data_IF_544881503018
#
_entry.id   IF_544881503018
#
_cell.length_a   1.000
_cell.length_b   1.000
_cell.length_c   1.000
_cell.angle_alpha   90.00
_cell.angle_beta   90.00
_cell.angle_gamma   90.00
#
_symmetry.space_group_name_H-M   'P 1'
#
loop_
_entity.id
_entity.type
_entity.pdbx_description
1 polymer ?
#
# COMPACT_ATOMS: atom_id res chain seq x y z
N UNK A 1 -18.28 6.12 -1.17
CA UNK A 1 -17.48 5.65 -1.97
C UNK A 1 -16.57 4.76 -1.78
N UNK A 2 -16.39 3.82 -2.68
CA UNK A 2 -15.51 2.57 -2.87
C UNK A 2 -14.14 2.35 -3.31
N UNK A 3 -13.24 3.01 -2.06
CA UNK A 3 -11.47 2.85 -2.79
C UNK A 3 -10.89 1.88 -2.36
N UNK A 4 -10.77 1.25 -3.28
CA UNK A 4 -9.24 -0.09 -2.91
C UNK A 4 -7.34 0.75 -3.14
N UNK A 5 -7.14 0.58 -1.06
CA UNK A 5 -6.31 1.46 -1.04
C UNK A 5 -4.89 0.18 -1.24
N UNK A 6 -4.83 -0.51 -1.95
CA UNK A 6 -3.97 -1.51 -2.52
C UNK A 6 -3.71 -2.07 -3.85
N UNK A 7 -3.56 -1.87 -4.73
CA UNK A 7 -2.96 -2.17 -6.16
C UNK A 7 -2.11 -2.03 -6.69
N UNK A 8 -1.74 -2.76 -7.33
CA UNK A 8 -0.38 -2.43 -8.56
C UNK A 8 -0.87 -1.54 -9.93
N UNK A 9 -0.29 -0.93 -10.15
CA UNK A 9 -0.34 -0.28 -11.79
C UNK A 9 0.14 -1.36 -12.71
N UNK A 10 -1.11 -1.50 -12.93
CA UNK A 10 -1.32 -2.84 -14.39
C UNK A 10 -1.49 -1.86 -15.54
N UNK A 11 -0.47 -2.71 -16.83
CA UNK A 11 -0.47 -1.72 -18.18
C UNK A 11 -0.68 -2.94 -19.17
N UNK A 12 -1.79 -2.44 -19.95
CA UNK A 12 -2.84 -1.64 -20.23
C UNK A 12 -3.33 -1.20 -19.10
N UNK A 13 -4.12 0.02 -18.77
CA UNK A 13 -4.77 0.50 -17.72
C UNK A 13 -6.01 -0.02 -17.76
N UNK A 14 -6.35 0.01 -19.10
CA UNK A 14 -7.45 -0.25 -19.69
C UNK A 14 -8.08 -1.50 -18.45
N UNK A 15 -7.31 -2.33 -18.21
CA UNK A 15 -7.07 -3.61 -17.80
C UNK A 15 -7.58 -3.60 -16.09
N UNK A 16 -7.02 -2.43 -15.87
CA UNK A 16 -7.20 -2.29 -14.24
C UNK A 16 -8.70 -1.35 -14.21
N UNK A 17 -9.27 -0.48 -14.94
CA UNK A 17 -10.13 0.30 -15.19
C UNK A 17 -11.36 -0.88 -14.92
N UNK A 18 -11.49 -2.02 -15.61
CA UNK A 18 -12.77 -3.34 -16.48
C UNK A 18 -12.55 -3.60 -14.75
N UNK A 19 -11.51 -4.14 -13.91
CA UNK A 19 -11.58 -4.66 -12.89
C UNK A 19 -12.69 -3.92 -12.14
N UNK A 20 -11.67 -2.71 -11.61
CA UNK A 20 -12.51 -2.16 -10.94
C UNK A 20 -13.97 -1.48 -11.16
N UNK A 21 -14.18 -1.45 -12.15
CA UNK A 21 -15.83 -1.28 -12.74
C UNK A 21 -16.59 -2.44 -12.59
N UNK A 22 -16.09 -3.80 -12.77
CA UNK A 22 -16.37 -4.79 -12.55
C UNK A 22 -16.96 -5.37 -11.05
N UNK A 23 -15.76 -4.51 -9.96
CA UNK A 23 -16.02 -4.61 -8.25
C UNK A 23 -16.14 -3.31 -7.67
N UNK A 24 -17.28 -2.60 -8.84
CA UNK A 24 -17.85 -1.46 -8.27
C UNK A 24 -17.23 -0.46 -6.97
N UNK A 25 -15.64 -0.36 -7.94
CA UNK A 25 -14.34 0.49 -7.16
C UNK A 25 -14.79 1.97 -7.75
N UNK A 26 -14.84 2.81 -7.01
CA UNK A 26 -14.82 4.15 -7.74
C UNK A 26 -13.15 4.83 -7.77
N UNK A 27 -12.34 4.41 -7.21
CA UNK A 27 -11.26 4.72 -6.72
C UNK A 27 -10.14 3.68 -6.86
N UNK A 28 -9.28 3.91 -6.93
CA UNK A 28 -7.57 2.95 -6.46
C UNK A 28 -6.72 4.14 -6.24
N UNK A 29 -5.97 3.31 -5.14
CA UNK A 29 -4.67 3.96 -4.90
C UNK A 29 -3.58 3.09 -5.37
N UNK A 30 -2.81 3.45 -6.43
CA UNK A 30 -1.79 2.45 -7.56
C UNK A 30 -0.53 3.24 -6.36
N UNK A 31 0.17 1.97 -6.71
CA UNK A 31 1.33 1.84 -6.92
C UNK A 31 2.29 1.23 -7.54
N UNK A 32 3.13 1.86 -7.98
CA UNK A 32 4.08 1.69 -8.97
C UNK A 32 5.05 0.53 -8.96
N UNK A 33 5.32 -0.70 -9.91
CA UNK A 33 6.11 -1.84 -9.63
C UNK A 33 6.72 -2.24 -11.26
N UNK A 34 7.41 -2.98 -10.84
CA UNK A 34 8.00 -3.96 -12.11
C UNK A 34 8.66 -4.83 -11.57
N UNK A 35 7.28 -5.74 -11.66
CA UNK A 35 6.60 -6.54 -12.71
C UNK A 35 5.30 -6.65 -13.17
N UNK A 36 5.02 -7.08 -14.21
CA UNK A 36 3.66 -6.63 -14.66
C UNK A 36 3.34 -8.87 -14.71
N UNK A 37 2.92 -9.12 -13.68
CA UNK A 37 2.08 -10.63 -14.09
C UNK A 37 0.86 -10.69 -14.82
N UNK A 38 -0.15 -9.68 -14.76
CA UNK A 38 -0.69 -9.16 -15.48
C UNK A 38 -0.93 -9.74 -17.22
N UNK A 39 0.55 -9.46 -17.11
CA UNK A 39 0.67 -9.69 -19.08
C UNK A 39 0.63 -11.13 -19.36
N UNK A 40 0.90 -11.87 -18.32
CA UNK A 40 1.57 -13.30 -19.04
C UNK A 40 0.05 -14.11 -18.99
N UNK A 41 0.42 -14.68 -20.36
CA UNK A 41 -0.65 -15.76 -20.68
C UNK A 41 -0.67 -17.39 -20.17
N UNK A 42 0.14 -17.55 -20.14
CA UNK A 42 0.42 -19.06 -19.33
C UNK A 42 1.32 -18.55 -18.00
N UNK A 43 1.79 -20.06 -17.61
CA UNK A 43 2.80 -20.63 -16.42
C UNK A 43 3.99 -19.99 -16.11
N UNK A 44 4.64 -20.27 -18.14
CA UNK A 44 5.91 -20.02 -17.85
C UNK A 44 6.16 -18.84 -18.34
N UNK A 45 4.97 -17.87 -18.77
CA UNK A 45 5.27 -16.52 -18.95
C UNK A 45 4.97 -15.75 -17.36
N UNK A 46 4.62 -16.19 -16.56
CA UNK A 46 4.14 -15.84 -14.97
C UNK A 46 5.21 -15.83 -14.26
N UNK A 47 6.02 -17.22 -14.35
CA UNK A 47 7.44 -17.87 -14.02
C UNK A 47 8.40 -16.86 -13.87
N UNK A 48 8.56 -16.15 -15.56
CA UNK A 48 9.33 -14.77 -15.53
C UNK A 48 9.09 -13.60 -14.67
N UNK A 49 7.58 -13.26 -14.98
CA UNK A 49 7.14 -11.93 -14.23
C UNK A 49 7.86 -12.09 -12.76
N UNK A 50 7.47 -13.48 -12.13
CA UNK A 50 7.55 -13.78 -10.63
C UNK A 50 9.08 -13.51 -10.18
N UNK A 51 9.75 -14.37 -11.16
CA UNK A 51 11.04 -14.24 -11.24
C UNK A 51 11.89 -12.97 -11.30
N UNK A 52 11.32 -11.82 -11.90
CA UNK A 52 11.92 -10.44 -11.86
C UNK A 52 11.60 -9.96 -10.15
N UNK A 53 10.22 -10.50 -10.09
CA UNK A 53 9.89 -9.69 -8.50
C UNK A 53 11.10 -10.19 -7.41
N UNK A 54 11.17 -11.59 -7.60
CA UNK A 54 12.20 -12.22 -6.50
C UNK A 54 13.23 -11.78 -6.47
N UNK A 55 13.69 -11.15 -7.39
CA UNK A 55 15.15 -10.29 -7.51
C UNK A 55 15.42 -9.22 -7.22
N UNK A 56 14.24 -8.79 -7.12
CA UNK A 56 14.01 -7.12 -6.55
C UNK A 56 13.66 -7.58 -4.98
N UNK A 57 13.48 -8.65 -4.59
CA UNK A 57 13.10 -8.88 -3.14
C UNK A 57 14.11 -9.18 -2.48
N UNK A 58 15.11 -9.77 -3.48
CA UNK A 58 16.14 -10.37 -2.99
C UNK A 58 17.23 -9.49 -2.71
N UNK A 59 16.91 -8.21 -3.34
CA UNK A 59 17.69 -7.02 -2.73
C UNK A 59 18.79 -6.87 -4.11
N UNK A 60 18.76 -7.72 -5.31
CA UNK A 60 20.13 -8.14 -6.18
C UNK A 60 20.59 -7.21 -7.16
N UNK A 61 20.14 -6.20 -7.08
CA UNK A 61 19.98 -4.80 -7.60
C UNK A 61 20.93 -3.74 -7.20
N UNK A 62 21.89 -2.81 -8.03
CA UNK A 62 22.53 -1.93 -6.91
C UNK A 62 21.82 -0.50 -6.68
N UNK A 63 22.02 0.22 -5.85
CA UNK A 63 21.48 1.37 -5.68
C UNK A 63 21.04 2.22 -7.16
N UNK A 64 22.08 2.49 -7.88
CA UNK A 64 21.93 2.85 -9.04
C UNK A 64 20.79 3.00 -10.17
N UNK A 65 20.75 1.73 -10.19
CA UNK A 65 20.27 0.57 -10.81
C UNK A 65 18.10 0.92 -10.17
N UNK A 66 17.93 0.66 -9.07
CA UNK A 66 17.03 1.15 -8.03
C UNK A 66 16.23 2.39 -7.98
N UNK A 67 17.02 3.62 -8.25
CA UNK A 67 16.99 4.99 -8.43
C UNK A 67 16.97 5.26 -9.57
N UNK A 68 16.98 4.56 -10.66
CA UNK A 68 16.83 4.87 -12.04
C UNK A 68 15.27 3.86 -11.97
N UNK A 69 15.10 2.74 -11.92
CA UNK A 69 13.85 2.23 -11.86
C UNK A 69 12.68 2.91 -11.00
N UNK A 70 13.00 3.57 -10.22
CA UNK A 70 12.03 4.08 -9.09
C UNK A 70 11.58 5.54 -9.88
N UNK A 71 12.43 6.39 -10.65
CA UNK A 71 12.21 7.53 -11.56
C UNK A 71 11.18 7.01 -11.87
N UNK A 72 11.79 6.19 -13.43
CA UNK A 72 10.67 5.53 -14.39
C UNK A 72 9.41 5.15 -13.91
N UNK A 73 9.32 4.43 -12.68
CA UNK A 73 7.91 3.79 -12.58
C UNK A 73 6.96 5.41 -11.23
N UNK A 74 7.74 6.17 -10.95
CA UNK A 74 7.06 7.17 -10.60
C UNK A 74 6.79 8.30 -12.10
N UNK A 75 7.42 8.18 -12.80
CA UNK A 75 6.94 8.63 -14.26
C UNK A 75 5.68 8.23 -14.73
N UNK A 76 5.68 6.84 -14.97
CA UNK A 76 4.40 6.20 -14.94
C UNK A 76 3.28 6.44 -14.30
N UNK A 77 4.01 6.17 -13.05
CA UNK A 77 2.16 6.53 -12.40
C UNK A 77 1.87 7.96 -12.48
N UNK A 78 2.75 8.50 -12.88
CA UNK A 78 2.23 10.18 -12.89
C UNK A 78 1.74 10.14 -14.13
N UNK A 79 1.94 9.90 -15.42
CA UNK A 79 1.42 10.07 -16.42
C UNK A 79 0.34 9.39 -16.44
N UNK A 80 -0.41 8.25 -15.86
CA UNK A 80 -1.04 7.60 -15.24
C UNK A 80 -2.96 8.55 -14.54
N UNK A 81 -2.10 9.07 -13.35
CA UNK A 81 -2.96 9.48 -12.27
C UNK A 81 -3.42 11.07 -13.07
N UNK A 82 -2.62 11.90 -14.25
CA UNK A 82 -2.73 12.99 -14.92
C UNK A 82 -4.18 12.31 -15.80
N UNK A 83 -3.97 11.25 -16.93
CA UNK A 83 -4.89 11.09 -17.40
C UNK A 83 -6.06 10.46 -16.93
N UNK A 84 -6.16 9.77 -15.58
CA UNK A 84 -7.58 9.46 -15.17
C UNK A 84 -7.16 9.97 -13.62
N UNK A 85 -7.63 11.39 -13.49
CA UNK A 85 -7.57 11.74 -11.97
C UNK A 85 -8.62 12.07 -11.23
N UNK A 86 -9.97 11.60 -11.52
CA UNK A 86 -10.93 10.79 -10.57
C UNK A 86 -10.54 9.61 -10.81
N UNK A 87 -9.69 8.49 -10.83
CA UNK A 87 -10.04 7.29 -10.34
C UNK A 87 -9.34 6.67 -9.57
N UNK A 88 -7.81 7.41 -9.40
CA UNK A 88 -6.60 6.97 -9.14
C UNK A 88 -6.03 8.19 -7.97
N UNK A 89 -5.55 7.34 -7.31
CA UNK A 89 -4.49 8.37 -6.20
C UNK A 89 -3.03 7.49 -6.39
N UNK A 90 -2.09 7.87 -6.03
CA UNK A 90 -0.91 7.08 -6.18
C UNK A 90 -0.19 7.23 -4.62
N UNK A 91 0.70 6.27 -4.64
CA UNK A 91 1.78 6.12 -3.56
C UNK A 91 3.07 6.33 -4.26
N UNK A 92 4.22 6.81 -3.49
CA UNK A 92 5.45 6.75 -4.44
C UNK A 92 6.43 6.03 -3.64
N UNK A 93 7.52 5.40 -4.67
CA UNK A 93 8.80 4.48 -4.45
C UNK A 93 9.97 6.15 -3.93
N UNK A 94 10.25 5.18 -2.81
CA UNK A 94 11.67 6.03 -2.12
C UNK A 94 12.80 5.31 -1.85
N UNK A 95 14.05 5.39 -2.53
CA UNK A 95 14.70 4.94 -2.62
C UNK A 95 15.14 4.13 -0.86
N UNK A 96 15.71 3.02 -0.43
CA UNK A 96 16.46 2.81 0.65
C UNK A 96 17.97 3.30 -0.01
N UNK A 97 18.85 3.34 1.48
CA UNK A 97 20.56 3.21 1.24
C UNK A 97 20.46 5.16 1.24
N UNK A 98 19.74 5.96 0.57
CA UNK A 98 19.67 7.28 0.53
C UNK A 98 20.07 8.23 2.05
N UNK A 99 20.65 9.08 2.00
CA UNK A 99 21.04 9.86 3.02
C UNK A 99 19.82 10.50 3.40
N UNK A 100 19.78 10.91 5.01
CA UNK A 100 18.37 11.47 5.40
C UNK A 100 18.18 12.93 4.64
N UNK A 101 19.13 14.04 4.08
CA UNK A 101 19.17 15.03 2.97
C UNK A 101 18.76 14.55 1.37
N UNK A 102 19.22 13.35 0.89
CA UNK A 102 18.76 13.00 -0.01
C UNK A 102 17.49 12.25 -0.25
N UNK A 103 17.14 11.71 1.13
CA UNK A 103 15.58 11.40 1.41
C UNK A 103 14.56 12.93 1.04
N UNK A 104 15.01 13.44 1.72
CA UNK A 104 14.10 14.57 1.52
C UNK A 104 14.24 15.19 0.32
N UNK A 105 15.11 15.68 -0.32
CA UNK A 105 15.34 16.15 -1.58
C UNK A 105 14.32 14.84 -2.34
N UNK A 106 14.19 13.69 -2.49
CA UNK A 106 13.56 12.81 -3.29
C UNK A 106 11.86 13.18 -2.41
N UNK A 107 11.71 13.01 -1.42
CA UNK A 107 10.36 13.15 -0.81
C UNK A 107 9.80 14.21 -1.59
N UNK A 108 10.49 15.60 -1.42
CA UNK A 108 9.83 16.52 -2.14
C UNK A 108 9.90 16.99 -3.51
N UNK A 109 10.52 16.32 -4.58
CA UNK A 109 10.64 16.15 -5.74
C UNK A 109 9.96 15.34 -6.40
N UNK A 110 10.09 14.27 -5.92
CA UNK A 110 9.16 13.13 -6.17
C UNK A 110 7.65 12.73 -6.04
N UNK A 111 7.77 12.99 -4.95
CA UNK A 111 6.12 12.64 -3.94
C UNK A 111 5.18 14.00 -3.75
N UNK A 112 5.62 15.00 -3.45
CA UNK A 112 5.18 16.34 -3.14
C UNK A 112 4.68 17.05 -4.12
N UNK A 113 5.66 17.15 -5.08
CA UNK A 113 5.73 18.09 -6.36
C UNK A 113 4.54 16.99 -7.06
N UNK A 114 4.87 16.03 -7.63
CA UNK A 114 3.93 15.55 -7.77
C UNK A 114 2.39 14.68 -7.83
N UNK A 115 2.06 15.38 -6.38
CA UNK A 115 0.84 15.01 -6.02
C UNK A 115 0.37 13.67 -5.20
N UNK A 116 1.11 12.88 -4.99
CA UNK A 116 1.19 11.84 -4.13
C UNK A 116 1.09 11.79 -2.61
N UNK A 117 0.08 10.97 -2.71
CA UNK A 117 -0.67 10.81 -1.68
C UNK A 117 -0.07 9.95 -0.41
N UNK A 118 1.00 9.62 -0.50
CA UNK A 118 1.76 8.60 0.38
C UNK A 118 3.14 7.54 -0.13
N UNK A 119 4.06 7.53 0.63
CA UNK A 119 5.05 6.86 0.42
C UNK A 119 5.18 5.36 0.50
N UNK A 120 5.55 4.15 -0.66
CA UNK A 120 5.57 2.59 -0.62
C UNK A 120 4.84 2.42 -2.27
N UNK A 121 4.84 1.01 -2.01
CA UNK A 121 5.43 0.06 -1.25
C UNK A 121 6.44 0.03 -1.13
N UNK A 122 6.46 -0.34 0.20
CA UNK A 122 8.05 -1.07 0.73
C UNK A 122 8.14 -2.35 0.85
N UNK A 123 8.70 -3.22 0.08
CA UNK A 123 8.76 -4.53 0.23
C UNK A 123 10.02 -5.19 -0.03
N UNK A 124 10.73 -4.59 1.90
CA UNK A 124 11.96 -5.26 2.63
C UNK A 124 11.98 -6.51 2.12
N UNK A 125 12.72 -7.18 1.69
CA UNK A 125 13.44 -8.97 1.59
C UNK A 125 14.18 -9.02 2.97
N UNK A 126 14.44 -8.43 3.73
CA UNK A 126 15.11 -8.97 5.10
C UNK A 126 15.01 -7.71 6.45
N UNK A 127 15.22 -8.34 7.28
CA UNK A 127 15.43 -7.39 8.59
C UNK A 127 16.01 -5.97 8.51
N UNK A 128 17.36 -6.09 8.18
CA UNK A 128 17.98 -4.98 8.14
C UNK A 128 17.82 -4.08 6.77
N UNK A 129 16.85 -4.40 5.74
CA UNK A 129 16.04 -3.64 5.03
C UNK A 129 15.24 -2.84 5.61
N UNK A 130 14.21 -3.13 6.33
CA UNK A 130 13.47 -2.60 7.33
C UNK A 130 14.40 -1.80 8.72
N UNK A 131 15.46 -1.71 9.33
CA UNK A 131 15.90 -0.64 9.65
C UNK A 131 16.43 0.37 8.78
N UNK A 132 17.09 -0.18 7.24
CA UNK A 132 17.31 1.21 6.42
C UNK A 132 15.96 2.04 5.97
N UNK A 133 14.36 2.06 6.68
CA UNK A 133 13.41 2.70 5.76
C UNK A 133 13.10 4.04 7.54
N UNK A 134 14.33 3.82 8.30
CA UNK A 134 14.72 4.85 9.26
C UNK A 134 14.82 6.42 8.58
N UNK A 135 15.60 6.64 7.76
CA UNK A 135 15.68 7.50 7.13
C UNK A 135 14.39 8.46 6.80
N UNK A 136 13.82 7.48 5.99
CA UNK A 136 12.24 7.44 5.59
C UNK A 136 11.14 8.24 6.33
N UNK A 137 11.25 7.23 7.46
CA UNK A 137 10.44 7.80 9.07
C UNK A 137 10.68 9.19 9.59
N UNK A 138 11.85 9.60 9.15
CA UNK A 138 12.21 10.95 9.95
C UNK A 138 12.19 11.82 9.32
N UNK A 139 12.04 11.77 7.58
CA UNK A 139 11.74 13.02 6.73
C UNK A 139 9.84 12.70 6.99
N UNK A 140 9.47 11.76 6.91
CA UNK A 140 8.38 12.03 6.94
C UNK A 140 7.65 12.36 8.32
N UNK A 141 8.17 12.59 9.68
CA UNK A 141 8.00 13.42 10.76
C UNK A 141 7.81 14.90 10.43
N UNK A 142 8.05 15.50 9.39
CA UNK A 142 7.82 16.57 8.55
C UNK A 142 6.94 17.10 7.67
N UNK A 143 6.13 15.69 7.24
CA UNK A 143 4.97 15.77 6.01
C UNK A 143 4.31 14.38 7.16
N UNK A 144 3.20 14.75 7.92
CA UNK A 144 2.63 13.93 9.00
C UNK A 144 1.40 13.48 7.65
N UNK A 145 0.89 14.51 6.52
CA UNK A 145 -0.05 14.34 5.70
C UNK A 145 0.00 12.69 5.04
N UNK A 146 1.59 12.21 4.72
CA UNK A 146 2.16 11.39 3.77
C UNK A 146 1.99 9.62 4.54
N UNK A 147 1.10 8.64 4.55
CA UNK A 147 1.25 7.77 5.37
C UNK A 147 2.60 6.97 4.55
N UNK A 148 2.98 6.32 5.20
CA UNK A 148 4.10 4.85 4.64
C UNK A 148 3.32 3.55 4.74
N UNK A 149 3.40 3.10 3.64
CA UNK A 149 2.76 1.58 3.49
C UNK A 149 3.77 0.41 2.89
N UNK A 150 4.00 -0.36 3.76
CA UNK A 150 5.18 -0.95 4.10
C UNK A 150 4.49 -2.91 3.94
N UNK A 151 5.04 -3.30 3.60
CA UNK A 151 5.00 -5.10 3.14
C UNK A 151 5.31 -5.79 4.36
N UNK A 152 4.33 -6.14 4.78
CA UNK A 152 4.52 -6.93 6.58
C UNK A 152 4.49 -8.52 6.23
N UNK A 153 3.90 -9.44 5.32
CA UNK A 153 4.15 -10.60 4.45
C UNK A 153 5.21 -11.24 3.81
N UNK A 154 5.37 -12.56 3.71
CA UNK A 154 6.81 -13.36 3.74
C UNK A 154 7.30 -12.31 2.64
N UNK A 155 8.70 -12.18 2.31
CA UNK A 155 9.29 -13.31 3.16
C UNK A 155 9.59 -12.01 4.70
N UNK A 156 8.98 -11.10 5.28
CA UNK A 156 9.33 -10.69 6.74
C UNK A 156 8.99 -11.41 7.81
N UNK A 157 9.93 -11.24 8.68
CA UNK A 157 10.23 -12.25 10.01
C UNK A 157 9.39 -11.41 10.90
N UNK A 158 9.29 -12.23 11.87
CA UNK A 158 8.55 -11.23 13.45
C UNK A 158 9.56 -10.72 13.98
N UNK A 159 10.63 -11.16 13.48
CA UNK A 159 11.87 -9.95 13.84
C UNK A 159 11.67 -8.85 13.09
N UNK A 160 11.53 -8.91 12.15
CA UNK A 160 10.94 -8.00 10.84
C UNK A 160 10.28 -6.72 11.73
N UNK A 161 8.81 -7.66 11.66
CA UNK A 161 7.52 -7.06 12.31
C UNK A 161 7.99 -6.28 13.90
N UNK A 162 9.13 -6.84 14.14
CA UNK A 162 9.20 -5.91 16.01
C UNK A 162 10.22 -4.94 15.20
N UNK A 163 11.22 -4.81 14.64
CA UNK A 163 12.12 -3.89 14.39
C UNK A 163 11.01 -2.78 13.18
N UNK A 164 10.17 -2.97 12.54
CA UNK A 164 9.07 -2.26 12.48
C UNK A 164 8.28 -1.39 13.35
N UNK A 165 7.71 -2.39 14.43
CA UNK A 165 7.32 -1.69 15.54
C UNK A 165 8.20 -0.56 16.25
N UNK A 166 8.84 -0.74 16.37
CA UNK A 166 10.13 0.02 16.67
C UNK A 166 9.92 1.50 16.49
N UNK A 167 9.95 1.29 14.83
CA UNK A 167 10.39 2.56 14.11
C UNK A 167 9.05 3.35 14.33
N UNK A 168 7.78 2.23 14.44
CA UNK A 168 6.40 3.08 14.45
C UNK A 168 6.08 3.84 15.91
N UNK A 169 6.67 3.60 16.94
CA UNK A 169 7.33 3.79 18.27
C UNK A 169 8.08 4.88 18.51
N UNK A 170 8.82 5.48 17.44
CA UNK A 170 9.84 6.11 17.78
C UNK A 170 9.64 7.41 16.94
N UNK A 171 8.57 7.57 15.47
CA UNK A 171 8.17 8.44 15.27
C UNK A 171 6.67 8.34 14.83
N UNK A 172 6.05 8.56 16.17
CA UNK A 172 4.44 8.70 16.47
C UNK A 172 3.68 9.39 15.29
N UNK A 173 4.08 10.80 14.78
CA UNK A 173 4.02 11.33 13.86
C UNK A 173 3.84 11.01 12.30
N UNK A 174 4.05 9.50 12.25
CA UNK A 174 3.95 9.34 10.56
C UNK A 174 2.87 7.91 10.97
N UNK A 175 1.96 8.28 9.95
CA UNK A 175 0.70 6.62 9.86
C UNK A 175 1.31 5.78 9.08
N UNK A 176 1.52 4.53 9.56
CA UNK A 176 2.38 3.49 9.06
C UNK A 176 0.79 2.33 8.38
N UNK A 177 1.02 2.20 7.53
CA UNK A 177 -0.10 1.05 6.92
C UNK A 177 0.90 -0.42 7.09
N UNK A 178 0.66 -0.98 8.04
CA UNK A 178 1.03 -2.36 8.17
C UNK A 178 0.24 -3.86 6.56
N UNK A 179 1.27 -3.35 5.71
CA UNK A 179 0.43 -4.27 4.49
C UNK A 179 0.43 -5.53 4.76
N UNK A 180 -0.81 -6.12 3.97
CA UNK A 180 -1.19 -7.52 3.99
C UNK A 180 -1.49 -7.86 6.15
N UNK A 181 -1.90 -7.15 6.55
CA UNK A 181 -1.90 -7.34 8.03
C UNK A 181 -0.86 -8.17 8.77
N UNK A 182 0.31 -8.09 8.78
CA UNK A 182 1.74 -8.66 8.84
C UNK A 182 1.70 -10.06 8.70
N UNK A 183 0.76 -10.77 7.97
CA UNK A 183 0.83 -12.37 7.41
C UNK A 183 0.71 -13.39 8.35
N UNK A 184 1.58 -14.00 8.73
CA UNK A 184 1.57 -14.90 9.73
C UNK A 184 1.79 -14.70 10.68
N UNK A 185 2.41 -13.24 10.99
CA UNK A 185 2.36 -12.76 12.28
C UNK A 185 1.18 -11.18 12.89
N UNK A 186 0.48 -11.83 12.15
CA UNK A 186 -1.29 -10.63 12.66
C UNK A 186 -1.64 -10.81 13.79
N UNK A 187 -1.63 -11.76 14.82
CA UNK A 187 -2.04 -11.29 15.90
C UNK A 187 -0.88 -10.56 16.38
N UNK A 188 0.29 -10.69 16.53
CA UNK A 188 1.01 -9.63 17.16
C UNK A 188 1.08 -8.12 16.69
N UNK A 189 0.87 -7.97 15.15
CA UNK A 189 0.49 -6.41 14.61
C UNK A 189 -1.17 -6.26 14.97
N UNK A 190 -2.24 -6.83 15.19
CA UNK A 190 -3.31 -7.00 16.19
C UNK A 190 -3.26 -6.05 16.82
N UNK A 191 -2.49 -6.57 17.89
CA UNK A 191 -2.41 -6.52 19.55
C UNK A 191 -1.51 -5.27 19.29
N UNK A 192 -0.33 -5.03 18.92
CA UNK A 192 0.42 -3.48 18.41
C UNK A 192 -0.53 -2.50 18.27
N UNK A 193 -1.23 -2.05 17.21
CA UNK A 193 -2.22 -1.67 16.12
C UNK A 193 -3.59 -1.52 17.29
N UNK A 194 -3.79 -2.00 18.16
CA UNK A 194 -4.80 -1.91 19.61
C UNK A 194 -4.05 -0.85 20.31
N UNK A 195 -2.84 -0.75 20.56
CA UNK A 195 -2.38 0.45 21.68
C UNK A 195 -1.72 1.54 20.70
N UNK A 196 -1.47 1.44 19.46
CA UNK A 196 -0.61 2.58 18.84
C UNK A 196 -1.69 2.87 17.83
N UNK A 197 -2.03 4.22 17.55
CA UNK A 197 -3.19 5.01 16.89
C UNK A 197 -2.66 5.43 15.91
N UNK A 198 -1.40 5.69 15.46
CA UNK A 198 -0.99 5.47 13.91
C UNK A 198 -0.93 4.38 13.03
N UNK A 199 -1.00 3.10 13.72
CA UNK A 199 -1.15 2.09 12.72
C UNK A 199 -2.46 1.94 12.22
N UNK A 200 -2.63 1.67 10.80
CA UNK A 200 -3.68 1.14 10.06
C UNK A 200 -2.91 -0.34 9.44
N UNK A 201 -4.09 -1.16 9.18
CA UNK A 201 -4.31 -2.28 8.83
C UNK A 201 -4.74 -2.43 7.43
N UNK A 202 -4.08 -3.02 6.35
CA UNK A 202 -4.12 -3.06 5.04
C UNK A 202 -5.01 -4.30 4.99
N UNK A 203 -5.77 -4.94 4.22
CA UNK A 203 -6.50 -6.16 4.28
C UNK A 203 -6.42 -6.53 3.15
N UNK A 204 -5.67 -6.23 2.04
CA UNK A 204 -4.76 -7.45 0.76
C UNK A 204 -4.41 -8.52 1.58
N UNK A 205 -4.26 -9.68 0.31
CA UNK A 205 -3.73 -10.81 0.94
C UNK A 205 -3.77 -11.62 1.97
N UNK A 206 -5.12 -11.49 2.69
CA UNK A 206 -5.63 -11.86 3.81
C UNK A 206 -4.84 -13.18 4.56
N UNK A 207 -4.44 -14.02 4.88
CA UNK A 207 -4.31 -15.16 5.41
C UNK A 207 -5.26 -16.32 5.73
N UNK A 208 -6.57 -15.21 6.74
CA UNK A 208 -7.63 -16.04 5.78
C UNK A 208 -8.76 -15.53 6.88
N UNK A 209 -9.76 -15.43 6.26
CA UNK A 209 -11.49 -14.58 6.68
C UNK A 209 -11.57 -14.18 8.17
N UNK A 210 -10.86 -15.48 9.09
CA UNK A 210 -10.70 -14.86 10.40
C UNK A 210 -9.61 -13.97 10.59
N UNK A 211 -8.76 -14.22 10.41
CA UNK A 211 -7.90 -12.61 11.19
C UNK A 211 -8.50 -11.60 10.29
N UNK A 212 -9.41 -11.43 8.97
CA UNK A 212 -9.59 -10.14 8.38
C UNK A 212 -10.71 -10.09 9.13
N UNK A 213 -11.63 -10.58 9.84
CA UNK A 213 -13.14 -10.71 10.98
C UNK A 213 -12.39 -10.13 12.12
N UNK A 214 -11.30 -10.30 12.92
CA UNK A 214 -10.81 -10.22 14.10
C UNK A 214 -10.36 -8.50 13.95
N UNK A 215 -9.58 -8.42 12.84
CA UNK A 215 -9.30 -7.01 12.68
C UNK A 215 -10.32 -6.68 12.38
N UNK A 216 -11.14 -6.19 11.60
CA UNK A 216 -12.51 -5.35 11.61
C UNK A 216 -12.96 -5.05 13.17
N UNK A 217 -13.17 -6.19 13.70
CA UNK A 217 -13.93 -5.92 14.84
C UNK A 217 -13.00 -4.94 16.10
N UNK A 218 -11.72 -5.14 16.05
CA UNK A 218 -11.19 -4.53 16.92
C UNK A 218 -11.14 -3.63 16.45
N UNK A 219 -10.47 -2.62 15.36
CA UNK A 219 -9.97 -1.81 14.16
C UNK A 219 -11.04 -1.43 13.50
N UNK A 220 -12.14 -1.44 13.64
CA UNK A 220 -12.56 -0.68 12.66
C UNK A 220 -12.67 0.75 11.89
N UNK A 221 -12.13 1.77 12.84
CA UNK A 221 -11.76 2.81 12.20
C UNK A 221 -10.26 3.17 11.45
N UNK A 222 -9.29 1.75 11.62
CA UNK A 222 -8.24 1.89 11.28
C UNK A 222 -7.81 0.31 9.90
N UNK A 223 -8.20 -0.50 9.93
CA UNK A 223 -8.77 -1.48 8.60
C UNK A 223 -8.89 -0.60 7.50
N UNK A 224 -8.41 -0.88 6.50
CA UNK A 224 -8.52 -0.64 5.24
C UNK A 224 -8.71 -1.40 4.25
N UNK A 225 -9.58 -1.52 2.94
CA UNK A 225 -9.66 -2.32 2.06
C UNK A 225 -8.90 -1.77 0.97
N UNK A 226 -8.11 -3.42 0.95
CA UNK A 226 -7.07 -3.23 -0.25
C UNK A 226 -7.13 -4.74 -1.08
N UNK A 227 -6.81 -4.92 -2.46
CA UNK A 227 -7.00 -5.95 -2.85
C UNK A 227 -5.43 -6.79 -3.44
N UNK A 228 -4.67 -5.90 -3.59
CA UNK A 228 -3.08 -5.82 -3.91
C UNK A 228 -3.50 -7.19 -5.59
N UNK A 229 -4.38 -6.19 -6.20
CA UNK A 229 -4.65 -6.36 -7.92
C UNK A 229 -3.15 -6.02 -8.67
N UNK A 230 -2.48 -6.62 -9.83
CA UNK A 230 -3.16 -8.14 -10.25
C UNK A 230 -2.74 -9.54 -9.30
N UNK A 231 -2.15 -9.25 -7.95
CA UNK A 231 -2.01 -10.61 -7.32
C UNK A 231 -3.51 -10.68 -6.31
N UNK A 232 -4.18 -10.14 -6.12
CA UNK A 232 -5.49 -10.59 -5.68
C UNK A 232 -6.79 -9.53 -6.90
N UNK A 233 -8.07 -10.13 -6.20
CA UNK A 233 -9.04 -9.64 -6.86
C UNK A 233 -10.23 -8.61 -6.34
N UNK A 234 -10.10 -7.11 -6.83
CA UNK A 234 -10.88 -6.13 -6.05
C UNK A 234 -12.29 -6.79 -5.83
N UNK A 235 -12.73 -7.57 -6.41
CA UNK A 235 -14.57 -7.66 -6.50
C UNK A 235 -14.08 -8.86 -5.18
N UNK A 236 -13.29 -9.77 -5.12
CA UNK A 236 -13.33 -10.79 -4.07
C UNK A 236 -13.16 -10.48 -2.89
N UNK A 237 -11.92 -9.51 -2.37
CA UNK A 237 -11.72 -8.79 -1.69
C UNK A 237 -12.64 -7.79 -0.86
N UNK A 238 -13.27 -6.64 -1.69
CA UNK A 238 -14.66 -6.64 -1.12
C UNK A 238 -15.59 -7.43 -0.76
N UNK A 239 -15.90 -8.10 -1.41
CA UNK A 239 -17.35 -9.11 -0.72
C UNK A 239 -16.76 -9.68 0.20
N UNK A 240 -15.15 -9.93 0.75
CA UNK A 240 -15.08 -10.75 1.91
C UNK A 240 -15.50 -9.62 3.12
N UNK A 241 -14.70 -7.98 3.32
CA UNK A 241 -14.99 -7.21 4.10
C UNK A 241 -16.78 -6.92 4.41
N UNK A 242 -17.36 -7.36 3.36
CA UNK A 242 -19.03 -6.98 3.28
C UNK A 242 -19.70 -7.88 4.25
N UNK A 243 -18.95 -9.45 3.79
CA UNK A 243 -19.86 -10.84 4.42
C UNK A 243 -18.95 -10.48 6.09
N UNK A 244 -17.87 -10.02 6.06
CA UNK A 244 -17.62 -10.04 7.79
C UNK A 244 -17.46 -8.99 8.39
N UNK A 245 -18.14 -7.83 7.93
CA UNK A 245 -18.42 -6.95 8.54
C UNK A 245 -19.97 -7.00 9.64
N UNK A 246 -19.45 -6.36 10.58
CA UNK A 246 -20.90 -6.58 11.60
C UNK A 246 -22.14 -5.33 11.28
N UNK A 247 -21.73 -4.86 10.50
CA UNK A 247 -23.10 -3.82 9.71
C UNK A 247 -22.50 -3.07 8.47
N UNK A 248 -23.03 -2.47 7.48
CA UNK A 248 -22.71 -1.69 6.75
C UNK A 248 -21.99 -0.54 6.65
N UNK A 249 -22.33 0.21 8.21
CA UNK A 249 -21.41 1.54 8.50
C UNK A 249 -20.05 1.19 8.72
N UNK A 250 -19.61 0.06 9.01
CA UNK A 250 -18.44 -0.61 9.78
C UNK A 250 -17.81 -0.75 8.08
N UNK A 251 -18.51 -1.53 7.43
CA UNK A 251 -18.00 -2.00 5.93
C UNK A 251 -17.99 -0.67 5.20
N UNK A 252 -18.79 0.70 5.26
CA UNK A 252 -18.29 1.63 4.15
C UNK A 252 -17.13 2.15 4.83
N UNK A 253 -16.58 2.36 6.50
CA UNK A 253 -15.98 2.56 6.53
C UNK A 253 -14.77 2.20 6.51
N UNK A 254 -14.53 0.60 6.26
CA UNK A 254 -13.37 0.09 5.68
C UNK A 254 -13.02 0.50 4.22
N UNK A 255 -13.98 -0.17 3.56
CA UNK A 255 -14.18 0.31 1.79
C UNK A 255 -14.09 1.33 1.59
N UNK A 256 -13.90 3.18 2.28
CA UNK A 256 -13.41 4.04 1.96
C UNK A 256 -13.15 5.33 2.87
N UNK A 257 -13.78 5.43 3.57
CA UNK A 257 -13.64 6.25 4.62
C UNK A 257 -12.80 6.77 5.69
N UNK A 258 -12.07 5.51 5.50
CA UNK A 258 -10.74 5.32 6.61
C UNK A 258 -9.87 5.60 5.50
N UNK A 259 -9.55 5.22 4.36
CA UNK A 259 -8.07 6.15 3.28
C UNK A 259 -8.17 7.20 3.21
N UNK A 260 -9.56 7.95 3.14
CA UNK A 260 -9.91 9.01 1.95
C UNK A 260 -9.28 9.68 3.53
N UNK A 261 -9.79 9.81 5.01
CA UNK A 261 -9.35 9.88 6.24
C UNK A 261 -8.01 9.99 6.52
N UNK A 262 -7.17 8.83 5.84
CA UNK A 262 -5.59 8.68 6.36
C UNK A 262 -5.16 9.93 5.48
N UNK A 263 -5.51 9.73 3.83
CA UNK A 263 -4.78 10.43 2.75
C UNK A 263 -5.07 11.97 2.62
N UNK A 264 -6.11 12.24 3.54
CA UNK A 264 -6.40 13.91 4.10
C UNK A 264 -7.27 14.45 2.82
N UNK A 265 -7.68 13.44 1.86
CA UNK A 265 -9.24 13.90 1.10
C UNK A 265 -10.17 13.90 1.64
N UNK A 266 -10.80 15.60 1.14
CA UNK A 266 -12.05 16.17 1.89
C UNK A 266 -13.05 16.19 0.83
N UNK A 267 -13.12 15.12 0.22
CA UNK A 267 -13.79 15.40 -1.03
C UNK A 267 -15.14 13.95 -0.67
N UNK A 268 -15.35 14.31 0.72
CA UNK A 268 -16.41 13.31 1.03
C UNK A 268 -18.09 13.66 0.53
N UNK A 269 -18.14 15.36 -0.11
CA UNK A 269 -19.92 15.14 -0.50
C UNK A 269 -19.70 14.45 -1.32
N UNK A 270 -20.85 13.52 -1.39
CA UNK A 270 -21.41 13.04 -2.86
C UNK A 270 -21.77 14.13 -4.03
N UNK A 271 -21.52 14.14 -4.74
CA UNK A 271 -21.99 14.68 -6.11
C UNK A 271 -23.17 13.85 -6.30
N UNK A 272 -24.07 14.66 -5.43
CA UNK A 272 -25.57 14.40 -5.62
C UNK A 272 -26.13 15.18 -6.71
N UNK A 273 -26.29 14.30 -7.52
CA UNK A 273 -27.12 14.74 -8.92
C UNK A 273 -27.29 16.02 -9.90
N UNK A 274 -26.74 15.92 -10.64
CA UNK A 274 -27.77 16.64 -12.19
C UNK A 274 -27.47 15.48 -13.33
#
# INVERSE_FOLDING_TARGET
MIIDSHQHLMLPTDSQLLKMKKAGVDRTILFCTAPHPERANNFEELKIEMGALYKILAGSNTKESNICRMKDNIKILVDVLNKYPNKFYGFGSVPLELSLQETKEWVEKYIISNGLKGVGEFTPGSDSQIQQLEPIFQVLTDFPQLPIWIHTFNPVTLNGIKILMELTLKYQKVSVIYGHMGGYYWMDVLDFAKTVPNVYIDLSAAFSTLAVRMAISELPERCLYGSDAPYGEPLLSRQLIEIVSPSSEVSNKILGENILKLIGDKNTKKETED
#
